data_IF_119193535676
#
_entry.id   IF_119193535676
#
_cell.length_a   1.000
_cell.length_b   1.000
_cell.length_c   1.000
_cell.angle_alpha   90.00
_cell.angle_beta   90.00
_cell.angle_gamma   90.00
#
_symmetry.space_group_name_H-M   'P 1'
#
loop_
_entity.id
_entity.type
_entity.pdbx_description
1 polymer ?
2 non-polymer ?
3 non-polymer ?
4 non-polymer ?
5 non-polymer ?
6 water ?
#
# COMPACT_ATOMS: atom_id res chain seq x y z
N UNK A 19 -10.28 10.72 -29.74
CA UNK A 19 -10.66 10.71 -31.18
C UNK A 19 -10.32 9.40 -31.90
N UNK A 20 -9.68 8.47 -31.23
CA UNK A 20 -9.36 7.20 -31.85
C UNK A 20 -10.63 6.37 -31.99
N UNK A 21 -10.74 5.63 -33.06
CA UNK A 21 -11.95 4.87 -33.29
C UNK A 21 -11.74 3.38 -33.48
N UNK A 22 -10.52 2.88 -33.33
CA UNK A 22 -10.34 1.43 -33.48
C UNK A 22 -11.00 0.71 -32.32
N UNK A 23 -11.27 -0.58 -32.52
CA UNK A 23 -12.13 -1.30 -31.57
C UNK A 23 -11.32 -1.84 -30.38
N UNK A 24 -10.87 -0.90 -29.55
CA UNK A 24 -10.13 -1.24 -28.36
C UNK A 24 -10.29 -0.08 -27.38
N UNK A 25 -10.17 -0.37 -26.09
CA UNK A 25 -10.16 0.63 -25.04
C UNK A 25 -8.74 1.04 -24.81
N UNK A 26 -8.54 2.31 -24.42
CA UNK A 26 -7.22 2.82 -24.08
C UNK A 26 -7.24 3.28 -22.64
N UNK A 27 -6.30 2.76 -21.85
CA UNK A 27 -6.13 3.16 -20.47
C UNK A 27 -4.78 3.91 -20.41
N UNK A 28 -4.81 5.18 -20.03
CA UNK A 28 -3.59 5.95 -19.92
C UNK A 28 -3.04 5.79 -18.51
N UNK A 29 -1.76 5.41 -18.42
CA UNK A 29 -1.13 5.14 -17.13
C UNK A 29 0.25 5.78 -17.08
N UNK A 30 0.70 6.05 -15.85
CA UNK A 30 2.06 6.46 -15.60
C UNK A 30 2.56 5.59 -14.45
N UNK A 31 3.61 4.82 -14.70
CA UNK A 31 4.20 3.92 -13.71
C UNK A 31 5.34 4.62 -13.01
N UNK A 32 5.42 4.44 -11.70
CA UNK A 32 6.55 4.86 -10.92
C UNK A 32 6.89 3.72 -9.96
N UNK A 33 7.99 3.88 -9.25
CA UNK A 33 8.21 3.00 -8.10
C UNK A 33 8.72 3.82 -6.92
N UNK A 34 8.40 3.32 -5.73
CA UNK A 34 8.81 3.93 -4.50
C UNK A 34 9.64 2.90 -3.77
N UNK A 35 10.96 3.12 -3.72
CA UNK A 35 11.88 2.16 -3.09
C UNK A 35 11.79 0.78 -3.74
N UNK A 36 11.41 0.75 -5.01
CA UNK A 36 11.34 -0.49 -5.78
C UNK A 36 9.92 -1.04 -5.89
N UNK A 37 9.00 -0.54 -5.06
CA UNK A 37 7.62 -1.00 -5.09
C UNK A 37 6.82 -0.20 -6.11
N UNK A 38 6.22 -0.89 -7.09
CA UNK A 38 5.62 -0.16 -8.21
C UNK A 38 4.26 0.46 -7.88
N UNK A 39 3.98 1.59 -8.53
CA UNK A 39 2.64 2.19 -8.51
C UNK A 39 2.25 2.48 -9.95
N UNK A 40 1.12 1.91 -10.36
CA UNK A 40 0.59 2.15 -11.70
C UNK A 40 -0.56 3.12 -11.56
N UNK A 41 -0.31 4.39 -11.90
CA UNK A 41 -1.33 5.44 -11.78
C UNK A 41 -2.19 5.44 -13.02
N UNK A 42 -3.48 5.23 -12.83
CA UNK A 42 -4.43 5.28 -13.93
C UNK A 42 -4.95 6.69 -14.07
N UNK A 43 -4.57 7.33 -15.16
CA UNK A 43 -4.93 8.73 -15.42
C UNK A 43 -6.30 8.84 -16.06
N UNK A 44 -6.62 7.89 -16.94
CA UNK A 44 -7.92 7.89 -17.60
C UNK A 44 -8.23 6.52 -18.20
N UNK A 45 -9.52 6.29 -18.45
CA UNK A 45 -9.95 5.07 -19.15
C UNK A 45 -10.82 4.11 -18.36
N UNK A 46 -10.90 4.27 -17.05
CA UNK A 46 -11.80 3.42 -16.25
C UNK A 46 -13.21 3.97 -16.38
N UNK A 47 -14.20 3.15 -16.05
CA UNK A 47 -15.58 3.61 -16.08
C UNK A 47 -15.86 4.63 -14.99
N UNK A 48 -16.94 5.38 -15.18
CA UNK A 48 -17.49 6.22 -14.15
C UNK A 48 -17.86 5.40 -12.92
N UNK A 49 -17.60 5.96 -11.74
CA UNK A 49 -17.90 5.26 -10.50
C UNK A 49 -18.85 6.09 -9.61
N UNK A 50 -19.42 7.13 -10.20
CA UNK A 50 -20.33 8.01 -9.48
C UNK A 50 -19.57 9.14 -8.82
N UNK A 51 -20.26 9.87 -7.94
CA UNK A 51 -19.69 11.07 -7.33
C UNK A 51 -19.63 11.00 -5.80
N UNK A 52 -19.71 9.79 -5.26
CA UNK A 52 -19.67 9.60 -3.81
C UNK A 52 -18.25 9.61 -3.25
N UNK A 53 -18.10 9.14 -2.02
CA UNK A 53 -16.79 9.07 -1.39
C UNK A 53 -15.90 8.07 -2.11
N UNK A 54 -14.59 8.12 -1.89
CA UNK A 54 -13.68 7.16 -2.50
C UNK A 54 -14.07 5.73 -2.06
N UNK A 55 -14.56 5.58 -0.84
CA UNK A 55 -14.97 4.24 -0.37
C UNK A 55 -16.18 3.75 -1.18
N UNK A 56 -17.13 4.64 -1.43
CA UNK A 56 -18.31 4.28 -2.22
C UNK A 56 -17.92 3.94 -3.65
N UNK A 57 -16.98 4.70 -4.22
CA UNK A 57 -16.50 4.43 -5.58
C UNK A 57 -15.75 3.11 -5.65
N UNK A 58 -14.97 2.82 -4.61
CA UNK A 58 -14.26 1.55 -4.56
C UNK A 58 -15.25 0.38 -4.59
N UNK A 59 -16.36 0.52 -3.87
CA UNK A 59 -17.39 -0.53 -3.81
C UNK A 59 -17.96 -0.78 -5.21
N UNK A 60 -18.22 0.30 -5.96
CA UNK A 60 -18.77 0.17 -7.31
C UNK A 60 -17.73 -0.50 -8.23
N UNK A 61 -16.49 -0.04 -8.17
CA UNK A 61 -15.41 -0.60 -8.98
C UNK A 61 -15.27 -2.10 -8.71
N UNK A 62 -15.21 -2.47 -7.44
CA UNK A 62 -15.00 -3.87 -7.05
C UNK A 62 -16.18 -4.76 -7.46
N UNK A 63 -17.38 -4.23 -7.37
CA UNK A 63 -18.57 -5.06 -7.58
C UNK A 63 -18.92 -5.17 -9.07
N UNK A 64 -18.79 -4.05 -9.78
CA UNK A 64 -19.31 -3.95 -11.14
C UNK A 64 -18.23 -4.01 -12.23
N UNK A 65 -17.03 -3.52 -11.91
CA UNK A 65 -16.00 -3.30 -12.91
C UNK A 65 -14.63 -3.84 -12.53
N UNK A 66 -14.62 -4.96 -11.80
CA UNK A 66 -13.34 -5.50 -11.31
C UNK A 66 -12.42 -5.92 -12.45
N UNK A 67 -12.98 -6.23 -13.61
CA UNK A 67 -12.14 -6.56 -14.78
C UNK A 67 -11.17 -5.42 -15.19
N UNK A 68 -11.52 -4.17 -14.87
CA UNK A 68 -10.58 -3.07 -15.09
C UNK A 68 -9.34 -3.18 -14.19
N UNK A 69 -9.52 -3.59 -12.94
CA UNK A 69 -8.37 -3.89 -12.08
C UNK A 69 -7.50 -4.99 -12.70
N UNK A 70 -8.12 -6.11 -13.06
CA UNK A 70 -7.34 -7.25 -13.55
C UNK A 70 -6.63 -6.92 -14.87
N UNK A 71 -7.26 -6.11 -15.72
CA UNK A 71 -6.63 -5.73 -17.00
C UNK A 71 -5.35 -4.95 -16.77
N UNK A 72 -5.36 -4.10 -15.75
CA UNK A 72 -4.23 -3.23 -15.43
C UNK A 72 -3.12 -3.87 -14.62
N UNK A 73 -3.51 -4.76 -13.72
CA UNK A 73 -2.61 -5.30 -12.70
C UNK A 73 -2.06 -6.66 -13.05
N UNK A 74 -2.91 -7.55 -13.56
CA UNK A 74 -2.56 -8.94 -13.82
C UNK A 74 -1.84 -9.10 -15.17
N UNK A 75 -1.21 -10.23 -15.36
CA UNK A 75 -0.68 -10.59 -16.67
C UNK A 75 -1.83 -10.53 -17.68
N UNK A 76 -1.53 -10.23 -18.95
CA UNK A 76 -0.18 -10.02 -19.51
C UNK A 76 0.38 -8.61 -19.31
N UNK A 77 -0.45 -7.62 -18.99
CA UNK A 77 0.00 -6.23 -18.93
C UNK A 77 0.69 -5.83 -17.64
N UNK A 78 0.49 -6.63 -16.59
CA UNK A 78 1.02 -6.30 -15.27
C UNK A 78 1.84 -7.44 -14.69
N UNK A 79 1.73 -7.60 -13.38
CA UNK A 79 2.36 -8.72 -12.69
C UNK A 79 1.81 -8.78 -11.28
N UNK A 80 2.08 -9.88 -10.58
CA UNK A 80 1.50 -10.06 -9.26
C UNK A 80 2.04 -9.05 -8.26
N UNK A 81 3.14 -8.40 -8.59
CA UNK A 81 3.77 -7.43 -7.70
C UNK A 81 3.10 -6.05 -7.70
N UNK A 82 2.45 -5.70 -8.81
CA UNK A 82 2.00 -4.33 -9.03
C UNK A 82 0.87 -3.92 -8.11
N UNK A 83 0.91 -2.65 -7.78
CA UNK A 83 -0.15 -1.95 -7.06
C UNK A 83 -0.61 -0.81 -7.99
N UNK A 84 -1.92 -0.69 -8.16
CA UNK A 84 -2.50 0.33 -9.00
C UNK A 84 -3.14 1.43 -8.17
N UNK A 85 -3.26 2.61 -8.76
CA UNK A 85 -3.87 3.76 -8.13
C UNK A 85 -4.77 4.44 -9.16
N UNK A 86 -6.06 4.42 -8.93
CA UNK A 86 -6.99 5.10 -9.84
C UNK A 86 -7.19 6.54 -9.43
N UNK A 87 -6.83 7.48 -10.30
CA UNK A 87 -7.06 8.90 -10.02
C UNK A 87 -8.55 9.19 -10.14
N UNK A 88 -9.07 9.90 -9.15
CA UNK A 88 -10.46 10.28 -9.12
C UNK A 88 -10.60 11.77 -8.80
N UNK A 89 -11.66 12.39 -9.30
CA UNK A 89 -12.00 13.74 -8.84
C UNK A 89 -12.47 13.64 -7.39
N UNK A 90 -11.88 14.45 -6.49
CA UNK A 90 -12.25 14.31 -5.08
C UNK A 90 -13.61 14.94 -4.78
N UNK A 91 -14.20 14.57 -3.65
CA UNK A 91 -15.48 15.14 -3.23
C UNK A 91 -15.27 16.59 -2.82
N UNK A 92 -14.22 16.82 -2.04
CA UNK A 92 -13.92 18.17 -1.55
C UNK A 92 -13.08 18.96 -2.55
N UNK A 93 -13.49 20.18 -2.89
CA UNK A 93 -12.67 20.99 -3.79
C UNK A 93 -11.33 21.43 -3.18
N UNK A 94 -11.14 21.23 -1.88
CA UNK A 94 -9.88 21.56 -1.21
C UNK A 94 -8.82 20.46 -1.36
N UNK A 95 -9.19 19.32 -1.95
CA UNK A 95 -8.25 18.22 -2.15
C UNK A 95 -7.66 18.26 -3.55
N UNK A 96 -6.41 17.81 -3.67
CA UNK A 96 -5.75 17.72 -4.97
C UNK A 96 -6.28 16.58 -5.81
N UNK A 97 -6.70 15.50 -5.16
CA UNK A 97 -7.08 14.28 -5.85
C UNK A 97 -7.75 13.32 -4.89
N UNK A 98 -8.49 12.38 -5.46
CA UNK A 98 -8.90 11.18 -4.77
C UNK A 98 -8.22 10.00 -5.43
N UNK A 99 -8.00 8.94 -4.67
CA UNK A 99 -7.33 7.74 -5.18
C UNK A 99 -7.95 6.47 -4.61
N UNK A 100 -8.05 5.45 -5.45
CA UNK A 100 -8.41 4.10 -5.00
C UNK A 100 -7.22 3.19 -5.36
N UNK A 101 -6.71 2.47 -4.38
CA UNK A 101 -5.56 1.59 -4.56
C UNK A 101 -6.01 0.12 -4.66
N UNK A 102 -5.33 -0.64 -5.52
CA UNK A 102 -5.64 -2.04 -5.72
C UNK A 102 -4.39 -2.86 -6.05
N UNK A 103 -4.50 -4.17 -5.88
CA UNK A 103 -3.35 -5.07 -6.10
C UNK A 103 -3.82 -6.33 -6.80
N UNK A 104 -3.00 -7.36 -6.82
CA UNK A 104 -3.34 -8.56 -7.59
C UNK A 104 -4.53 -9.32 -7.04
N UNK A 105 -4.88 -9.11 -5.78
CA UNK A 105 -6.00 -9.84 -5.22
C UNK A 105 -7.25 -9.03 -4.99
N UNK A 106 -7.13 -7.71 -4.82
CA UNK A 106 -8.30 -6.89 -4.53
C UNK A 106 -7.97 -5.45 -4.28
N UNK A 107 -8.60 -4.88 -3.25
CA UNK A 107 -8.50 -3.44 -2.99
C UNK A 107 -7.87 -3.16 -1.63
N UNK A 108 -6.96 -2.22 -1.61
CA UNK A 108 -6.32 -1.80 -0.37
C UNK A 108 -7.14 -0.73 0.32
N UNK A 109 -6.70 -0.33 1.52
CA UNK A 109 -7.28 0.82 2.20
C UNK A 109 -6.45 2.04 1.83
N UNK A 110 -5.54 2.43 2.71
CA UNK A 110 -4.50 3.39 2.35
C UNK A 110 -3.30 2.63 1.73
N UNK A 111 -2.38 3.38 1.18
CA UNK A 111 -1.20 2.82 0.53
C UNK A 111 -0.13 3.89 0.57
N UNK A 112 0.87 3.71 1.44
CA UNK A 112 1.88 4.73 1.66
C UNK A 112 2.81 4.90 0.47
N UNK A 113 3.41 3.80 0.00
CA UNK A 113 4.36 3.88 -1.10
C UNK A 113 3.61 4.43 -2.32
N UNK A 114 2.33 4.06 -2.43
CA UNK A 114 1.53 4.48 -3.58
C UNK A 114 1.16 5.95 -3.55
N UNK A 115 0.89 6.48 -2.36
CA UNK A 115 0.60 7.92 -2.23
C UNK A 115 1.84 8.73 -2.59
N UNK A 116 3.02 8.27 -2.16
CA UNK A 116 4.28 8.91 -2.56
C UNK A 116 4.39 8.90 -4.09
N UNK A 117 4.11 7.76 -4.71
CA UNK A 117 4.15 7.67 -6.16
C UNK A 117 3.16 8.58 -6.87
N UNK A 118 1.93 8.59 -6.37
CA UNK A 118 0.89 9.41 -6.96
C UNK A 118 1.29 10.88 -6.92
N UNK A 119 1.76 11.33 -5.76
CA UNK A 119 2.06 12.75 -5.61
C UNK A 119 3.26 13.16 -6.47
N UNK A 120 4.29 12.33 -6.51
CA UNK A 120 5.42 12.58 -7.38
C UNK A 120 4.99 12.62 -8.86
N UNK A 121 4.09 11.71 -9.22
CA UNK A 121 3.58 11.63 -10.58
C UNK A 121 2.73 12.85 -10.94
N UNK A 122 1.88 13.30 -10.02
CA UNK A 122 1.07 14.49 -10.28
C UNK A 122 1.96 15.71 -10.56
N UNK A 123 3.14 15.76 -9.93
CA UNK A 123 4.07 16.85 -10.23
C UNK A 123 4.58 16.76 -11.66
N UNK A 124 4.95 15.54 -12.06
CA UNK A 124 5.41 15.28 -13.43
C UNK A 124 4.35 15.65 -14.47
N UNK A 125 3.09 15.44 -14.12
CA UNK A 125 1.94 15.77 -14.98
C UNK A 125 1.65 17.25 -15.02
N UNK A 126 2.32 18.01 -14.17
CA UNK A 126 2.14 19.45 -14.10
C UNK A 126 0.90 19.88 -13.34
N UNK A 127 0.32 18.97 -12.54
CA UNK A 127 -0.93 19.25 -11.86
C UNK A 127 -0.77 19.87 -10.47
N UNK A 128 0.40 19.66 -9.85
CA UNK A 128 0.70 20.25 -8.55
C UNK A 128 2.15 20.68 -8.48
N UNK A 129 2.42 21.60 -7.57
CA UNK A 129 3.78 22.00 -7.24
C UNK A 129 4.13 21.62 -5.82
N UNK A 130 5.36 21.91 -5.41
CA UNK A 130 5.72 21.67 -4.01
C UNK A 130 4.75 22.34 -3.04
N UNK A 131 4.48 21.65 -1.93
CA UNK A 131 3.60 22.16 -0.90
C UNK A 131 2.70 21.06 -0.37
N UNK A 132 1.68 21.45 0.39
CA UNK A 132 0.82 20.49 1.08
C UNK A 132 -0.41 20.21 0.23
N UNK A 133 -0.72 18.93 0.07
CA UNK A 133 -1.82 18.49 -0.80
C UNK A 133 -2.65 17.41 -0.12
N UNK A 134 -3.96 17.62 -0.04
CA UNK A 134 -4.84 16.64 0.57
C UNK A 134 -5.26 15.61 -0.47
N UNK A 135 -5.19 14.33 -0.09
CA UNK A 135 -5.54 13.24 -0.98
C UNK A 135 -6.62 12.37 -0.33
N UNK A 136 -7.79 12.29 -0.98
CA UNK A 136 -8.88 11.47 -0.45
C UNK A 136 -8.64 10.00 -0.78
N UNK A 137 -8.95 9.13 0.17
CA UNK A 137 -8.82 7.67 -0.01
C UNK A 137 -10.01 6.95 0.62
N UNK A 138 -10.13 5.65 0.36
CA UNK A 138 -11.27 4.93 0.95
C UNK A 138 -11.24 4.81 2.48
N UNK A 139 -10.11 5.12 3.12
CA UNK A 139 -10.03 5.08 4.59
C UNK A 139 -9.86 6.47 5.22
N UNK A 140 -10.08 7.52 4.43
CA UNK A 140 -10.00 8.89 4.91
C UNK A 140 -8.99 9.71 4.17
N UNK A 141 -8.99 11.02 4.44
CA UNK A 141 -8.10 11.93 3.73
C UNK A 141 -6.73 12.01 4.39
N UNK A 142 -5.68 11.91 3.58
CA UNK A 142 -4.32 12.06 4.08
C UNK A 142 -3.73 13.36 3.55
N UNK A 143 -2.69 13.86 4.20
CA UNK A 143 -2.04 15.10 3.81
C UNK A 143 -0.62 14.83 3.34
N UNK A 144 -0.38 15.02 2.05
CA UNK A 144 0.93 14.72 1.49
C UNK A 144 1.65 16.03 1.27
N UNK A 145 2.88 16.12 1.75
CA UNK A 145 3.69 17.27 1.46
C UNK A 145 4.72 16.89 0.39
N UNK A 146 4.65 17.58 -0.74
CA UNK A 146 5.66 17.46 -1.77
C UNK A 146 6.74 18.48 -1.44
N UNK A 147 7.89 17.96 -1.06
CA UNK A 147 9.02 18.80 -0.68
C UNK A 147 9.69 19.37 -1.93
N UNK A 148 10.47 20.41 -1.72
CA UNK A 148 11.18 21.05 -2.83
C UNK A 148 12.10 20.03 -3.54
N UNK A 149 12.60 19.03 -2.80
CA UNK A 149 13.43 17.98 -3.43
C UNK A 149 12.64 16.85 -4.13
N UNK A 150 11.33 16.98 -4.13
CA UNK A 150 10.40 16.08 -4.80
C UNK A 150 10.20 14.76 -4.06
N UNK A 151 10.85 14.62 -2.90
CA UNK A 151 10.43 13.59 -1.93
C UNK A 151 9.06 13.96 -1.38
N UNK A 152 8.38 12.98 -0.79
CA UNK A 152 7.02 13.19 -0.33
C UNK A 152 6.85 12.67 1.09
N UNK A 153 6.26 13.50 1.96
CA UNK A 153 5.86 13.07 3.30
C UNK A 153 4.35 12.86 3.30
N UNK A 154 3.90 11.73 3.79
CA UNK A 154 2.48 11.43 3.86
C UNK A 154 2.05 11.34 5.31
N UNK A 155 1.23 12.30 5.74
CA UNK A 155 0.64 12.29 7.07
C UNK A 155 -0.56 11.36 6.95
N UNK A 156 -0.40 10.16 7.51
CA UNK A 156 -1.36 9.07 7.35
C UNK A 156 -2.59 9.24 8.27
N UNK A 157 -3.59 8.40 8.05
CA UNK A 157 -4.71 8.29 8.95
C UNK A 157 -4.27 7.75 10.32
N UNK A 158 -5.16 7.84 11.30
CA UNK A 158 -4.88 7.33 12.63
C UNK A 158 -4.41 5.86 12.60
N UNK A 159 -3.36 5.57 13.36
CA UNK A 159 -2.82 4.22 13.50
C UNK A 159 -2.92 3.81 14.94
N UNK A 160 -3.13 2.52 15.19
CA UNK A 160 -3.26 2.06 16.57
C UNK A 160 -2.99 0.57 16.65
N UNK A 161 -2.61 0.10 17.84
CA UNK A 161 -2.43 -1.32 18.07
C UNK A 161 -3.69 -1.91 18.72
N UNK A 162 -4.16 -3.00 18.14
CA UNK A 162 -5.35 -3.70 18.60
C UNK A 162 -5.02 -4.74 19.67
N UNK A 163 -3.87 -5.38 19.54
CA UNK A 163 -3.44 -6.38 20.54
C UNK A 163 -1.94 -6.57 20.46
N UNK A 164 -1.35 -6.94 21.60
CA UNK A 164 0.11 -7.10 21.73
C UNK A 164 0.51 -8.54 22.09
N UNK A 165 1.59 -9.03 21.47
CA UNK A 165 2.19 -10.32 21.86
C UNK A 165 1.16 -11.45 21.83
N UNK A 166 0.42 -11.51 20.74
CA UNK A 166 -0.56 -12.57 20.51
C UNK A 166 0.17 -13.85 20.11
N UNK A 167 -0.08 -14.93 20.85
CA UNK A 167 0.55 -16.21 20.58
C UNK A 167 -0.07 -16.88 19.35
N UNK A 168 0.77 -17.40 18.49
CA UNK A 168 0.30 -18.07 17.28
C UNK A 168 1.23 -19.26 16.98
N UNK A 169 0.63 -20.43 16.81
CA UNK A 169 1.39 -21.60 16.34
C UNK A 169 1.34 -21.56 14.81
N UNK A 170 2.49 -21.27 14.20
CA UNK A 170 2.58 -21.12 12.75
C UNK A 170 2.69 -22.50 12.13
N UNK A 171 1.72 -22.88 11.30
CA UNK A 171 1.76 -24.27 10.82
C UNK A 171 3.03 -24.54 10.02
N UNK A 172 3.72 -25.62 10.38
CA UNK A 172 4.94 -26.00 9.71
C UNK A 172 6.19 -25.41 10.33
N UNK A 173 6.06 -24.52 11.32
CA UNK A 173 7.21 -23.80 11.86
C UNK A 173 7.30 -23.69 13.40
N UNK A 174 6.18 -23.45 14.07
CA UNK A 174 6.21 -23.37 15.52
C UNK A 174 5.77 -22.02 16.05
N UNK A 175 5.79 -21.87 17.38
CA UNK A 175 5.15 -20.73 18.02
C UNK A 175 5.85 -19.40 17.84
N UNK A 176 5.04 -18.35 17.65
CA UNK A 176 5.54 -16.98 17.65
C UNK A 176 4.59 -16.09 18.43
N UNK A 177 5.03 -14.85 18.63
CA UNK A 177 4.20 -13.80 19.20
C UNK A 177 4.17 -12.66 18.21
N UNK A 178 3.00 -12.07 17.99
CA UNK A 178 2.90 -10.91 17.11
C UNK A 178 1.93 -9.86 17.62
N UNK A 179 2.12 -8.63 17.17
CA UNK A 179 1.17 -7.57 17.44
C UNK A 179 0.18 -7.46 16.28
N UNK A 180 -1.04 -7.05 16.59
CA UNK A 180 -2.05 -6.75 15.57
C UNK A 180 -2.23 -5.24 15.56
N UNK A 181 -2.05 -4.60 14.42
CA UNK A 181 -2.14 -3.13 14.36
C UNK A 181 -2.66 -2.63 13.02
N UNK A 182 -3.34 -1.49 13.07
CA UNK A 182 -3.85 -0.81 11.90
C UNK A 182 -2.98 0.39 11.54
N UNK A 183 -2.56 0.46 10.28
CA UNK A 183 -1.85 1.61 9.76
C UNK A 183 -2.45 2.13 8.47
N UNK A 184 -3.75 1.86 8.25
CA UNK A 184 -4.41 2.07 6.95
C UNK A 184 -4.71 0.78 6.21
N UNK A 185 -4.15 -0.31 6.73
CA UNK A 185 -4.49 -1.71 6.41
C UNK A 185 -4.21 -2.47 7.71
N UNK A 186 -4.67 -3.71 7.82
CA UNK A 186 -4.40 -4.52 9.03
C UNK A 186 -3.13 -5.34 8.90
N UNK A 187 -2.30 -5.34 9.95
CA UNK A 187 -1.01 -6.00 9.95
C UNK A 187 -0.86 -6.91 11.17
N UNK A 188 -0.15 -8.01 10.97
CA UNK A 188 0.42 -8.81 12.05
C UNK A 188 1.94 -8.59 12.01
N UNK A 189 2.50 -8.16 13.13
CA UNK A 189 3.90 -7.72 13.22
C UNK A 189 4.68 -8.65 14.13
N UNK A 190 5.69 -9.31 13.60
CA UNK A 190 6.45 -10.29 14.34
C UNK A 190 7.94 -9.96 14.33
N UNK A 191 8.59 -10.03 15.50
CA UNK A 191 10.05 -9.98 15.58
C UNK A 191 10.72 -11.34 15.85
N UNK A 192 10.01 -12.23 16.57
CA UNK A 192 10.61 -13.50 17.01
C UNK A 192 10.34 -14.68 16.06
N UNK A 193 10.41 -14.40 14.76
CA UNK A 193 10.08 -15.37 13.74
C UNK A 193 11.19 -16.38 13.42
N UNK A 194 12.43 -16.09 13.83
CA UNK A 194 13.56 -16.98 13.56
C UNK A 194 14.04 -17.03 12.11
N UNK A 195 13.48 -16.18 11.27
CA UNK A 195 13.88 -16.09 9.84
C UNK A 195 14.96 -15.03 9.54
N UNK A 196 15.61 -15.22 8.40
CA UNK A 196 16.67 -14.32 7.95
C UNK A 196 16.09 -13.32 6.95
N UNK A 197 15.97 -12.07 7.39
CA UNK A 197 15.39 -11.01 6.58
C UNK A 197 16.45 -10.39 5.67
N UNK A 198 16.42 -10.81 4.41
CA UNK A 198 17.43 -10.44 3.42
C UNK A 198 16.87 -10.70 2.04
N UNK A 199 17.27 -9.89 1.07
CA UNK A 199 16.74 -9.96 -0.28
C UNK A 199 17.00 -11.28 -0.98
N UNK A 200 18.06 -11.98 -0.58
CA UNK A 200 18.37 -13.26 -1.21
C UNK A 200 17.56 -14.40 -0.60
N UNK A 201 16.66 -14.09 0.32
CA UNK A 201 15.91 -15.11 1.04
C UNK A 201 14.39 -14.94 0.92
N UNK A 202 13.93 -14.21 -0.09
CA UNK A 202 12.52 -13.87 -0.18
C UNK A 202 11.63 -15.10 -0.44
N UNK A 203 12.14 -16.14 -1.09
CA UNK A 203 11.35 -17.35 -1.26
C UNK A 203 10.97 -17.95 0.11
N UNK A 204 11.95 -18.11 0.99
CA UNK A 204 11.68 -18.70 2.30
C UNK A 204 10.83 -17.77 3.16
N UNK A 205 11.06 -16.47 3.04
CA UNK A 205 10.28 -15.49 3.81
C UNK A 205 8.82 -15.47 3.36
N UNK A 206 8.61 -15.60 2.06
CA UNK A 206 7.26 -15.63 1.49
C UNK A 206 6.52 -16.87 2.02
N UNK A 207 7.19 -18.02 2.00
CA UNK A 207 6.59 -19.23 2.52
C UNK A 207 6.25 -19.13 4.01
N UNK A 208 7.17 -18.55 4.79
CA UNK A 208 6.93 -18.42 6.22
C UNK A 208 5.74 -17.48 6.47
N UNK A 209 5.73 -16.32 5.82
CA UNK A 209 4.69 -15.33 6.08
C UNK A 209 3.33 -15.83 5.61
N UNK A 210 3.34 -16.61 4.53
CA UNK A 210 2.10 -17.22 4.06
C UNK A 210 1.54 -18.19 5.11
N UNK A 211 2.44 -18.94 5.75
CA UNK A 211 2.03 -19.87 6.79
C UNK A 211 1.52 -19.10 8.00
N UNK A 212 2.14 -17.97 8.33
CA UNK A 212 1.62 -17.16 9.43
C UNK A 212 0.15 -16.79 9.18
N UNK A 213 -0.12 -16.31 7.98
CA UNK A 213 -1.48 -15.93 7.62
C UNK A 213 -2.45 -17.10 7.67
N UNK A 214 -2.04 -18.29 7.20
CA UNK A 214 -2.85 -19.48 7.34
C UNK A 214 -3.15 -19.73 8.83
N UNK A 215 -2.14 -19.53 9.68
CA UNK A 215 -2.29 -19.70 11.12
C UNK A 215 -3.30 -18.73 11.74
N UNK A 216 -3.26 -17.48 11.32
CA UNK A 216 -4.21 -16.48 11.83
C UNK A 216 -5.63 -16.88 11.46
N UNK A 217 -5.81 -17.31 10.21
CA UNK A 217 -7.12 -17.75 9.74
C UNK A 217 -7.64 -18.93 10.52
N UNK A 218 -6.79 -19.92 10.75
CA UNK A 218 -7.20 -21.10 11.47
C UNK A 218 -7.63 -20.72 12.89
N UNK A 219 -6.89 -19.80 13.48
CA UNK A 219 -7.11 -19.39 14.88
C UNK A 219 -8.27 -18.42 15.04
N UNK A 220 -8.77 -17.90 13.92
CA UNK A 220 -9.81 -16.89 13.96
C UNK A 220 -9.30 -15.59 14.55
N UNK A 221 -8.00 -15.32 14.41
CA UNK A 221 -7.44 -14.07 14.93
C UNK A 221 -7.64 -12.94 13.93
N UNK A 222 -8.22 -11.83 14.38
CA UNK A 222 -8.57 -10.71 13.50
C UNK A 222 -8.20 -9.36 14.11
N UNK A 223 -8.28 -8.31 13.31
CA UNK A 223 -8.28 -6.96 13.83
C UNK A 223 -9.63 -6.61 14.45
N UNK A 224 -9.82 -5.33 14.75
CA UNK A 224 -11.07 -4.86 15.32
C UNK A 224 -12.22 -5.21 14.41
N UNK A 225 -13.36 -5.53 15.02
CA UNK A 225 -14.60 -5.81 14.32
C UNK A 225 -14.41 -6.90 13.26
N UNK A 226 -13.62 -7.90 13.61
CA UNK A 226 -13.37 -9.04 12.75
C UNK A 226 -12.57 -8.74 11.50
N UNK A 227 -11.84 -7.62 11.47
CA UNK A 227 -11.09 -7.22 10.29
C UNK A 227 -10.04 -8.23 9.88
N UNK A 228 -10.02 -8.63 8.60
CA UNK A 228 -9.06 -9.64 8.16
C UNK A 228 -7.63 -9.09 8.19
N UNK A 229 -6.73 -9.81 8.85
CA UNK A 229 -5.33 -9.39 8.87
C UNK A 229 -4.65 -9.96 7.64
N UNK A 230 -4.50 -9.12 6.63
CA UNK A 230 -4.05 -9.61 5.32
C UNK A 230 -2.66 -9.13 4.92
N UNK A 231 -1.97 -8.41 5.81
CA UNK A 231 -0.56 -8.09 5.62
C UNK A 231 0.24 -8.65 6.80
N UNK A 232 1.39 -9.24 6.52
CA UNK A 232 2.25 -9.82 7.54
C UNK A 232 3.61 -9.13 7.47
N UNK A 233 4.10 -8.67 8.61
CA UNK A 233 5.41 -8.01 8.67
C UNK A 233 6.37 -8.76 9.58
N UNK A 234 7.56 -9.05 9.05
CA UNK A 234 8.62 -9.70 9.80
C UNK A 234 9.75 -8.69 9.98
N UNK A 235 10.06 -8.38 11.24
CA UNK A 235 11.04 -7.33 11.56
C UNK A 235 12.37 -7.92 11.99
N UNK A 236 13.45 -7.20 11.69
CA UNK A 236 14.77 -7.61 12.11
C UNK A 236 15.63 -6.40 12.43
N UNK A 237 16.63 -6.61 13.29
CA UNK A 237 17.62 -5.57 13.53
C UNK A 237 18.42 -5.34 12.26
N UNK A 238 18.99 -4.14 12.13
CA UNK A 238 19.76 -3.74 10.96
C UNK A 238 20.85 -2.77 11.43
N UNK A 239 22.12 -3.11 11.21
CA UNK A 239 23.18 -2.19 11.64
C UNK A 239 23.13 -0.78 11.04
N UNK A 240 22.49 -0.60 9.88
CA UNK A 240 22.43 0.70 9.23
C UNK A 240 21.19 1.52 9.52
N UNK A 241 20.15 0.89 10.06
CA UNK A 241 18.83 1.53 10.19
C UNK A 241 18.23 1.17 11.55
N UNK A 242 17.02 1.65 11.83
CA UNK A 242 16.38 1.23 13.07
C UNK A 242 15.90 -0.21 12.97
N UNK A 243 15.48 -0.61 11.77
CA UNK A 243 14.92 -1.94 11.57
C UNK A 243 14.89 -2.24 10.06
N UNK A 244 14.80 -3.52 9.71
CA UNK A 244 14.56 -3.95 8.33
C UNK A 244 13.36 -4.87 8.39
N UNK A 245 12.48 -4.81 7.40
CA UNK A 245 11.32 -5.71 7.42
C UNK A 245 11.15 -6.45 6.10
N UNK A 246 10.46 -7.58 6.19
CA UNK A 246 9.88 -8.26 5.05
C UNK A 246 8.37 -8.18 5.20
N UNK A 247 7.67 -7.70 4.18
CA UNK A 247 6.23 -7.52 4.27
C UNK A 247 5.51 -8.31 3.19
N UNK A 248 4.63 -9.22 3.60
CA UNK A 248 3.76 -9.95 2.68
C UNK A 248 2.42 -9.23 2.53
N UNK A 249 2.04 -8.96 1.28
CA UNK A 249 0.83 -8.20 0.94
C UNK A 249 -0.34 -9.17 0.69
N UNK A 250 -1.55 -8.63 0.57
CA UNK A 250 -2.74 -9.49 0.54
C UNK A 250 -2.81 -10.54 -0.58
N UNK A 251 -2.17 -10.27 -1.70
CA UNK A 251 -2.16 -11.20 -2.82
C UNK A 251 -0.94 -12.11 -2.83
N UNK A 252 -0.23 -12.11 -1.71
CA UNK A 252 0.94 -12.95 -1.46
C UNK A 252 2.21 -12.57 -2.23
N UNK A 253 2.22 -11.38 -2.83
CA UNK A 253 3.46 -10.76 -3.28
C UNK A 253 4.03 -9.99 -2.09
N UNK A 254 5.34 -9.76 -2.08
CA UNK A 254 5.91 -8.95 -1.02
C UNK A 254 6.09 -7.51 -1.46
N UNK A 255 6.14 -6.63 -0.46
CA UNK A 255 6.35 -5.20 -0.69
C UNK A 255 7.86 -4.98 -0.81
N UNK A 256 8.28 -4.38 -1.92
CA UNK A 256 9.68 -4.04 -2.13
C UNK A 256 10.06 -2.82 -1.29
N UNK A 257 9.07 -2.03 -0.90
CA UNK A 257 9.32 -0.85 -0.07
C UNK A 257 9.24 -1.20 1.41
N UNK A 258 9.60 -0.22 2.26
CA UNK A 258 9.46 -0.46 3.70
C UNK A 258 8.01 -0.58 4.17
N UNK A 259 7.06 -0.28 3.27
CA UNK A 259 5.62 -0.40 3.52
C UNK A 259 5.15 0.76 4.38
N UNK A 260 4.52 1.75 3.75
CA UNK A 260 4.13 2.96 4.46
C UNK A 260 3.07 2.70 5.52
N UNK A 261 2.04 1.94 5.16
CA UNK A 261 1.00 1.61 6.12
C UNK A 261 1.53 0.61 7.18
N UNK A 262 2.43 -0.27 6.78
CA UNK A 262 3.01 -1.22 7.70
C UNK A 262 3.96 -0.58 8.69
N UNK A 263 4.68 0.44 8.23
CA UNK A 263 5.58 1.21 9.08
C UNK A 263 4.75 2.09 10.00
N UNK A 264 3.63 2.60 9.49
CA UNK A 264 2.69 3.34 10.33
C UNK A 264 2.21 2.46 11.49
N UNK A 265 1.87 1.21 11.19
CA UNK A 265 1.42 0.26 12.19
C UNK A 265 2.54 -0.03 13.20
N UNK A 266 3.77 -0.19 12.70
CA UNK A 266 4.92 -0.40 13.55
C UNK A 266 5.12 0.75 14.53
N UNK A 267 4.99 1.98 14.05
CA UNK A 267 5.12 3.14 14.94
C UNK A 267 4.03 3.17 16.01
N UNK A 268 2.81 2.72 15.69
CA UNK A 268 1.77 2.65 16.72
C UNK A 268 2.18 1.73 17.85
N UNK A 269 2.85 0.62 17.50
CA UNK A 269 3.31 -0.34 18.49
C UNK A 269 4.46 0.25 19.32
N UNK A 270 5.43 0.84 18.63
CA UNK A 270 6.57 1.48 19.33
C UNK A 270 6.10 2.57 20.29
N UNK A 271 5.16 3.40 19.81
CA UNK A 271 4.62 4.47 20.63
C UNK A 271 3.96 3.92 21.89
N UNK A 272 3.13 2.91 21.72
CA UNK A 272 2.38 2.33 22.83
C UNK A 272 3.31 1.66 23.85
N UNK A 273 4.47 1.22 23.38
CA UNK A 273 5.47 0.56 24.24
C UNK A 273 6.51 1.53 24.81
N UNK A 274 6.39 2.80 24.48
CA UNK A 274 7.32 3.80 24.99
C UNK A 274 8.73 3.69 24.40
N UNK A 275 8.81 3.13 23.20
CA UNK A 275 10.08 2.88 22.52
C UNK A 275 10.46 3.94 21.49
N UNK A 276 9.52 4.81 21.16
CA UNK A 276 9.80 5.92 20.23
C UNK A 276 8.97 7.11 20.70
N UNK A 277 9.64 8.25 20.85
CA UNK A 277 8.98 9.45 21.35
C UNK A 277 8.36 10.19 20.17
N UNK A 278 7.32 11.00 20.44
CA UNK A 278 6.74 11.82 19.38
C UNK A 278 7.82 12.71 18.78
N UNK A 279 7.85 12.79 17.45
CA UNK A 279 8.78 13.65 16.75
C UNK A 279 10.12 13.01 16.44
N UNK A 280 10.47 11.95 17.16
CA UNK A 280 11.73 11.24 16.89
C UNK A 280 11.62 10.51 15.56
N UNK A 281 12.71 10.44 14.79
CA UNK A 281 12.69 9.78 13.50
C UNK A 281 13.09 8.31 13.56
N UNK A 282 12.28 7.48 12.92
CA UNK A 282 12.51 6.06 12.78
C UNK A 282 12.83 5.77 11.31
N UNK A 283 13.90 5.04 11.06
CA UNK A 283 14.37 4.78 9.71
C UNK A 283 14.19 3.28 9.44
N UNK A 284 13.20 2.98 8.60
CA UNK A 284 12.79 1.60 8.32
C UNK A 284 13.26 1.18 6.93
N UNK A 285 13.98 0.06 6.86
CA UNK A 285 14.46 -0.47 5.59
C UNK A 285 13.56 -1.64 5.16
N UNK A 286 13.52 -1.88 3.87
CA UNK A 286 12.79 -3.03 3.31
C UNK A 286 13.74 -4.17 3.10
N UNK A 287 13.18 -5.30 2.67
CA UNK A 287 14.00 -6.48 2.47
C UNK A 287 15.05 -6.28 1.39
N UNK A 288 14.81 -5.34 0.44
CA UNK A 288 15.80 -5.08 -0.59
C UNK A 288 16.63 -3.81 -0.34
N UNK A 289 16.41 -3.15 0.79
CA UNK A 289 17.32 -2.10 1.22
C UNK A 289 16.84 -0.68 1.00
N UNK A 290 15.63 -0.50 0.46
CA UNK A 290 15.10 0.86 0.33
C UNK A 290 14.60 1.33 1.71
N UNK A 291 14.43 2.64 1.89
CA UNK A 291 14.24 3.21 3.22
C UNK A 291 13.17 4.30 3.25
N UNK A 292 12.36 4.27 4.30
CA UNK A 292 11.44 5.34 4.63
C UNK A 292 11.85 5.93 5.98
N UNK A 293 11.59 7.23 6.14
CA UNK A 293 11.75 7.94 7.41
C UNK A 293 10.37 8.19 7.98
N UNK A 294 10.19 7.90 9.27
CA UNK A 294 8.86 8.01 9.87
C UNK A 294 8.92 8.67 11.25
N UNK A 295 7.86 9.39 11.57
CA UNK A 295 7.74 9.98 12.90
C UNK A 295 6.25 10.05 13.21
N UNK A 296 5.89 10.35 14.46
CA UNK A 296 4.47 10.46 14.78
C UNK A 296 4.18 11.56 15.79
N UNK A 297 2.91 11.92 15.87
CA UNK A 297 2.38 12.71 16.97
C UNK A 297 1.23 11.96 17.65
N UNK A 298 1.04 12.23 18.93
CA UNK A 298 -0.05 11.60 19.66
C UNK A 298 -1.38 12.16 19.17
N UNK A 299 -2.41 11.32 19.24
CA UNK A 299 -3.76 11.72 18.86
C UNK A 299 -4.73 10.98 19.77
N UNK A 300 -6.00 11.35 19.75
CA UNK A 300 -7.00 10.60 20.50
C UNK A 300 -7.20 9.22 19.87
N UNK A 301 -6.93 8.18 20.65
CA UNK A 301 -7.20 6.82 20.23
C UNK A 301 -6.06 6.15 19.48
N UNK A 302 -4.93 6.85 19.38
CA UNK A 302 -3.83 6.30 18.62
C UNK A 302 -2.76 7.33 18.35
N UNK A 303 -2.09 7.16 17.21
CA UNK A 303 -1.09 8.12 16.77
C UNK A 303 -1.36 8.53 15.33
N UNK A 304 -0.82 9.68 14.94
CA UNK A 304 -0.82 10.08 13.54
C UNK A 304 0.61 10.06 13.05
N UNK A 305 0.93 9.05 12.21
CA UNK A 305 2.29 8.89 11.71
C UNK A 305 2.45 9.55 10.35
N UNK A 306 3.66 10.02 10.11
CA UNK A 306 4.03 10.61 8.83
C UNK A 306 5.21 9.81 8.27
N UNK A 307 5.10 9.43 7.01
CA UNK A 307 6.10 8.60 6.32
C UNK A 307 6.69 9.41 5.19
N UNK A 308 8.01 9.49 5.11
CA UNK A 308 8.66 10.20 4.01
C UNK A 308 9.50 9.22 3.18
N UNK A 309 9.41 9.37 1.86
CA UNK A 309 10.20 8.58 0.93
C UNK A 309 10.24 9.24 -0.44
N UNK A 310 10.86 8.55 -1.40
CA UNK A 310 11.05 9.06 -2.73
C UNK A 310 10.49 8.10 -3.76
N UNK A 311 9.96 8.65 -4.85
CA UNK A 311 9.52 7.84 -5.98
C UNK A 311 10.24 8.27 -7.26
N UNK A 312 10.45 7.31 -8.16
CA UNK A 312 11.06 7.56 -9.46
C UNK A 312 10.11 7.11 -10.56
N UNK A 313 10.01 7.92 -11.60
CA UNK A 313 9.20 7.55 -12.76
C UNK A 313 9.83 6.37 -13.46
N UNK A 314 9.02 5.46 -13.98
CA UNK A 314 9.56 4.29 -14.67
C UNK A 314 8.91 3.99 -16.03
N UNK A 315 7.70 4.49 -16.28
CA UNK A 315 7.13 4.39 -17.64
C UNK A 315 5.91 5.28 -17.83
N UNK A 316 5.72 5.71 -19.06
CA UNK A 316 4.46 6.33 -19.52
C UNK A 316 3.89 5.40 -20.57
N UNK A 317 2.61 5.05 -20.42
CA UNK A 317 2.02 4.06 -21.30
C UNK A 317 0.55 4.24 -21.58
N UNK A 318 0.12 3.66 -22.69
CA UNK A 318 -1.29 3.48 -22.96
C UNK A 318 -1.53 1.99 -23.02
N UNK A 319 -2.30 1.46 -22.08
CA UNK A 319 -2.70 0.07 -22.15
C UNK A 319 -3.79 -0.06 -23.19
N UNK A 320 -3.69 -1.13 -23.98
CA UNK A 320 -4.62 -1.37 -25.07
C UNK A 320 -5.43 -2.64 -24.74
N UNK A 321 -6.74 -2.48 -24.73
CA UNK A 321 -7.65 -3.56 -24.35
C UNK A 321 -8.53 -3.85 -25.59
N UNK A 322 -8.04 -4.74 -26.45
CA UNK A 322 -8.67 -5.00 -27.75
C UNK A 322 -9.95 -5.79 -27.57
N UNK A 323 -11.01 -5.37 -28.23
CA UNK A 323 -12.32 -6.02 -28.08
C UNK A 323 -12.27 -7.51 -28.40
N UNK A 324 -11.48 -7.86 -29.41
CA UNK A 324 -11.37 -9.25 -29.86
C UNK A 324 -10.26 -10.08 -29.18
N UNK A 325 -9.65 -9.55 -28.12
CA UNK A 325 -8.58 -10.27 -27.44
C UNK A 325 -9.18 -11.10 -26.32
N UNK A 326 -9.07 -12.43 -26.41
CA UNK A 326 -9.70 -13.26 -25.37
C UNK A 326 -9.17 -13.00 -23.98
N UNK A 327 -7.95 -12.48 -23.87
CA UNK A 327 -7.33 -12.16 -22.57
C UNK A 327 -7.32 -10.67 -22.29
N UNK A 328 -8.27 -9.94 -22.91
CA UNK A 328 -8.29 -8.50 -22.80
C UNK A 328 -8.39 -8.03 -21.36
N UNK A 329 -9.06 -8.79 -20.51
CA UNK A 329 -9.25 -8.37 -19.12
C UNK A 329 -8.23 -8.99 -18.17
N UNK A 330 -7.20 -9.60 -18.74
CA UNK A 330 -6.18 -10.29 -17.97
C UNK A 330 -6.40 -11.78 -17.91
N UNK A 331 -5.36 -12.51 -17.49
CA UNK A 331 -5.43 -13.94 -17.32
C UNK A 331 -5.71 -14.25 -15.86
N UNK A 332 -6.82 -14.92 -15.62
CA UNK A 332 -7.30 -15.17 -14.27
C UNK A 332 -7.23 -16.66 -13.95
X LIG B 1 2.29 0.57 1.39
X LIG B 1 2.67 -0.84 1.56
X LIG B 1 1.63 0.56 0.06
X LIG B 1 1.36 1.04 2.46
X LIG B 1 3.48 1.34 1.27
X LIG C 1 9.22 16.27 -13.11
X LIG C 1 8.19 15.91 -12.12
X LIG C 1 8.80 16.07 -14.50
X LIG C 1 9.61 17.69 -12.89
X LIG C 1 10.36 15.39 -12.80
X LIG D 1 21.62 2.88 -0.16
X LIG D 1 20.58 1.88 -0.45
X LIG D 1 21.11 4.27 -0.21
X LIG D 1 22.11 2.63 1.21
X LIG D 1 22.68 2.74 -1.18
X LIG E 1 -3.90 21.65 -4.52
X LIG E 1 -3.56 20.76 -3.41
X LIG E 1 -5.06 21.14 -5.25
X LIG E 1 -4.19 22.98 -3.99
X LIG E 1 -2.77 21.74 -5.45
X LIG F 1 18.52 6.73 4.20
X LIG F 1 19.25 5.47 3.96
X LIG F 1 17.25 6.77 3.40
X LIG F 1 18.19 6.95 5.62
X LIG F 1 19.33 7.90 3.73
X LIG G 1 -12.25 -3.97 -25.09
X LIG H 1 7.10 -6.37 15.69
X LIG H 1 8.38 -5.84 15.96
X LIG H 1 6.40 -6.78 16.98
X LIG H 1 7.09 -7.86 17.56
X LIG H 1 6.40 -5.62 17.97
X LIG H 1 5.56 -4.59 17.53
X LIG H 1 6.50 -5.62 15.18
X LIG H 1 7.19 -7.23 15.03
X LIG H 1 8.84 -5.64 15.11
X LIG H 1 5.37 -7.07 16.75
X LIG H 1 8.01 -7.59 17.75
X LIG H 1 6.07 -5.98 18.94
X LIG H 1 7.42 -5.25 18.07
X LIG H 1 5.43 -3.94 18.25
X LIG I 1 20.24 -0.49 13.92
#
# INVERSE_FOLDING_TARGET
MHHHHHHSSGVDLGTENLYFQSMMKRIQIIDSHTGGEPTRLVVSGFPSLGSGTMAERRDVLAREYDRYRTACILEPRGSDVLVGALLCEPVSPDAAAGVIFFNNSGYLGMCGHGTIGVVRTLHHMGRIGPGVHRIETPVGTVEATLHDDLSVSVRNVLAYRHAKDVALDVPGYGPVRGDIAWGGNWFFLISDHGQRVAGDNVAALTAYASAVREGLERAGITGANGGEIDHIELFADDPEHDSRSFVLCPGLAYDRSPCGTGTSAKLACLAADGKLAPGAVWRQASVIGSVFHASYVQAEGGIVPTIRGSAHLSAEATLLIEDDDPFRWGIVS
PO4 P O1 O2 O3 O4
PO4 P O1 O2 O3 O4
PO4 P O1 O2 O3 O4
PO4 P O1 O2 O3 O4
PO4 P O1 O2 O3 O4
CL CL
GOL C1 O1 C2 O2 C3 O3 H11 H12 HO1 H2 HO2 H31 H32 HO3
NA NA
#
